data_IF_632172526015
#
_entry.id   IF_632172526015
#
_cell.length_a   1.000
_cell.length_b   1.000
_cell.length_c   1.000
_cell.angle_alpha   90.00
_cell.angle_beta   90.00
_cell.angle_gamma   90.00
#
_symmetry.space_group_name_H-M   'P 1'
#
loop_
_entity.id
_entity.type
_entity.pdbx_description
1 polymer ?
#
# COMPACT_ATOMS: atom_id res chain seq x y z
N UNK A 1 -29.24 48.37 -36.04
CA UNK A 1 -28.39 47.39 -36.78
C UNK A 1 -27.62 46.50 -36.06
N UNK A 2 -27.67 45.16 -36.49
CA UNK A 2 -26.97 44.22 -35.44
C UNK A 2 -25.72 43.81 -35.87
N UNK A 3 -24.95 43.40 -34.58
CA UNK A 3 -23.80 43.42 -33.88
C UNK A 3 -23.18 42.29 -35.25
N UNK A 4 -22.23 42.42 -36.10
CA UNK A 4 -21.94 41.48 -36.95
C UNK A 4 -21.16 40.71 -35.88
N UNK A 5 -21.53 39.01 -36.03
CA UNK A 5 -21.03 38.10 -35.44
C UNK A 5 -20.07 37.41 -35.97
N UNK A 6 -18.48 37.63 -35.12
CA UNK A 6 -17.10 36.86 -35.83
C UNK A 6 -17.50 35.66 -35.28
N UNK A 7 -17.72 34.72 -36.11
CA UNK A 7 -17.25 33.17 -35.99
C UNK A 7 -15.99 32.35 -36.11
N UNK A 8 -15.49 32.38 -34.63
CA UNK A 8 -13.83 31.79 -35.16
C UNK A 8 -14.18 30.45 -34.69
N UNK A 9 -14.06 29.49 -36.14
CA UNK A 9 -14.43 28.08 -35.88
C UNK A 9 -12.56 27.20 -35.98
N UNK A 10 -12.84 26.32 -34.63
CA UNK A 10 -11.54 25.43 -34.75
C UNK A 10 -11.81 24.04 -35.46
N UNK A 11 -10.92 23.45 -36.18
CA UNK A 11 -10.77 22.58 -37.03
C UNK A 11 -9.85 21.38 -36.65
N UNK A 12 -10.50 20.13 -36.06
CA UNK A 12 -9.77 19.28 -35.84
C UNK A 12 -9.62 17.44 -36.77
N UNK A 13 -8.64 17.46 -36.69
CA UNK A 13 -8.57 16.09 -37.53
C UNK A 13 -9.78 14.78 -37.63
N UNK A 14 -10.57 14.65 -38.60
CA UNK A 14 -11.25 13.91 -38.77
C UNK A 14 -10.79 12.40 -37.86
N UNK A 15 -9.86 12.35 -37.21
CA UNK A 15 -9.28 10.98 -36.54
C UNK A 15 -9.06 11.04 -34.82
N UNK A 16 -9.13 12.34 -34.38
CA UNK A 16 -8.79 12.90 -33.23
C UNK A 16 -10.01 12.11 -32.49
N UNK A 17 -9.21 11.31 -31.38
CA UNK A 17 -10.63 10.68 -30.01
C UNK A 17 -10.90 11.81 -29.51
N UNK A 18 -12.08 11.44 -29.12
CA UNK A 18 -12.99 12.20 -28.10
C UNK A 18 -12.23 12.36 -26.47
N UNK A 19 -11.80 11.30 -26.60
CA UNK A 19 -11.19 11.30 -25.01
C UNK A 19 -10.09 12.36 -24.84
N UNK A 20 -9.40 12.05 -26.24
CA UNK A 20 -8.25 13.21 -26.25
C UNK A 20 -8.68 14.83 -26.24
N UNK A 21 -9.80 15.24 -27.12
CA UNK A 21 -10.14 16.47 -27.22
C UNK A 21 -10.96 16.75 -25.94
N UNK A 22 -11.70 15.96 -24.94
CA UNK A 22 -12.20 16.53 -24.10
C UNK A 22 -11.26 16.17 -22.70
N UNK A 23 -9.98 16.17 -22.87
CA UNK A 23 -8.98 16.45 -21.76
C UNK A 23 -8.29 16.98 -22.42
N UNK A 24 -8.49 17.92 -23.44
CA UNK A 24 -7.60 18.89 -23.69
C UNK A 24 -8.41 20.32 -23.72
N UNK A 25 -9.52 20.16 -23.52
CA UNK A 25 -10.60 21.12 -23.09
C UNK A 25 -10.65 21.39 -21.95
N UNK A 26 -10.80 20.29 -20.94
CA UNK A 26 -10.82 20.36 -19.64
C UNK A 26 -9.35 20.81 -19.30
N UNK A 27 -7.96 20.10 -19.54
CA UNK A 27 -6.65 20.52 -18.82
C UNK A 27 -6.41 21.68 -19.57
N UNK A 28 -6.06 22.18 -20.81
CA UNK A 28 -5.69 23.29 -21.81
C UNK A 28 -6.05 24.57 -21.96
N UNK A 29 -7.73 23.96 -21.30
CA UNK A 29 -8.51 25.59 -21.93
C UNK A 29 -9.06 25.86 -20.35
N UNK A 30 -9.49 24.54 -19.79
CA UNK A 30 -9.96 24.67 -18.38
C UNK A 30 -11.40 25.27 -18.46
N UNK A 31 -12.11 24.79 -19.48
CA UNK A 31 -13.51 24.43 -19.49
C UNK A 31 -14.45 23.21 -18.59
N UNK A 32 -15.13 23.75 -17.86
CA UNK A 32 -16.11 22.53 -17.00
C UNK A 32 -17.28 22.14 -17.95
N UNK A 33 -17.52 21.18 -18.93
CA UNK A 33 -18.41 20.96 -19.08
C UNK A 33 -19.95 20.55 -18.82
N UNK A 34 -19.60 20.39 -17.26
CA UNK A 34 -20.87 19.84 -16.25
C UNK A 34 -21.78 21.03 -15.80
N UNK A 35 -21.48 22.38 -16.12
CA UNK A 35 -22.24 23.35 -15.46
C UNK A 35 -22.99 23.81 -16.24
N UNK A 36 -23.64 24.79 -15.85
CA UNK A 36 -24.90 25.74 -16.66
C UNK A 36 -24.26 26.85 -16.36
N UNK A 37 -24.18 27.91 -17.17
CA UNK A 37 -23.41 29.27 -17.45
C UNK A 37 -24.22 30.40 -17.82
N UNK A 38 -24.75 31.05 -17.57
CA UNK A 38 -25.82 32.04 -18.09
C UNK A 38 -24.73 33.34 -18.76
N UNK A 39 -25.54 33.97 -19.90
CA UNK A 39 -25.28 34.44 -20.78
C UNK A 39 -24.36 35.57 -20.47
N UNK A 40 -22.90 35.49 -21.30
CA UNK A 40 -22.69 37.23 -21.76
C UNK A 40 -21.49 36.80 -22.88
N UNK A 41 -20.80 36.94 -24.27
CA UNK A 41 -19.65 37.30 -25.03
C UNK A 41 -19.16 36.34 -25.57
N UNK A 42 -19.97 35.67 -26.95
CA UNK A 42 -18.62 34.99 -27.42
C UNK A 42 -18.88 33.11 -27.83
N UNK A 43 -19.33 32.53 -29.12
CA UNK A 43 -19.53 31.85 -29.42
C UNK A 43 -18.47 30.56 -29.67
N UNK A 44 -17.91 29.57 -29.69
CA UNK A 44 -17.19 28.52 -30.21
C UNK A 44 -18.21 27.39 -30.93
N UNK A 45 -17.96 27.11 -32.11
CA UNK A 45 -18.47 26.01 -32.62
C UNK A 45 -17.95 25.16 -33.47
N UNK A 46 -18.16 23.62 -32.17
CA UNK A 46 -17.26 22.42 -32.76
C UNK A 46 -18.19 21.58 -33.56
N UNK A 47 -17.78 21.65 -34.94
CA UNK A 47 -18.21 21.07 -36.62
C UNK A 47 -17.50 19.31 -35.70
N UNK A 48 -18.52 18.32 -35.32
CA UNK A 48 -18.14 17.06 -35.89
C UNK A 48 -19.73 16.46 -35.05
N UNK A 49 -20.29 15.37 -36.11
CA UNK A 49 -21.37 14.61 -35.97
C UNK A 49 -21.89 14.33 -34.65
N UNK A 50 -22.26 15.42 -33.79
CA UNK A 50 -22.70 15.03 -32.81
C UNK A 50 -24.24 15.95 -32.95
N UNK A 51 -24.90 15.13 -32.54
CA UNK A 51 -26.59 15.23 -32.99
C UNK A 51 -27.20 16.54 -31.91
N UNK A 52 -26.06 16.86 -30.77
CA UNK A 52 -26.67 18.27 -30.14
C UNK A 52 -25.36 19.52 -29.84
N UNK A 53 -25.93 20.38 -30.68
CA UNK A 53 -24.98 21.98 -30.40
C UNK A 53 -25.27 22.43 -28.62
N UNK A 54 -24.17 22.43 -28.57
CA UNK A 54 -24.31 23.58 -27.20
C UNK A 54 -23.19 24.73 -27.80
N UNK A 55 -23.31 25.85 -26.57
CA UNK A 55 -22.40 26.50 -26.96
C UNK A 55 -21.58 26.69 -25.62
N UNK A 56 -20.57 26.75 -25.72
CA UNK A 56 -19.67 27.08 -24.45
C UNK A 56 -18.56 28.38 -24.67
N UNK A 57 -18.52 28.98 -23.09
CA UNK A 57 -18.10 30.06 -23.23
C UNK A 57 -16.93 29.90 -22.77
N UNK A 58 -15.73 30.29 -23.81
CA UNK A 58 -13.88 29.89 -23.81
C UNK A 58 -13.05 31.59 -23.60
N UNK A 59 -12.47 31.44 -22.86
CA UNK A 59 -11.55 32.82 -22.59
C UNK A 59 -10.40 32.43 -23.70
N UNK A 60 -10.57 32.57 -24.89
CA UNK A 60 -9.18 32.55 -25.93
C UNK A 60 -7.43 32.78 -25.59
N UNK A 61 -7.63 34.05 -24.64
CA UNK A 61 -6.03 34.16 -24.11
C UNK A 61 -5.25 33.27 -23.58
N UNK A 62 -6.47 32.17 -22.68
CA UNK A 62 -5.95 31.31 -21.90
C UNK A 62 -5.21 29.78 -22.67
N UNK A 63 -6.41 29.82 -23.76
CA UNK A 63 -5.88 28.52 -24.53
C UNK A 63 -4.98 29.22 -25.40
N UNK A 64 -5.20 30.35 -26.34
CA UNK A 64 -3.31 30.48 -26.53
C UNK A 64 -1.84 30.41 -25.98
N UNK A 65 -2.26 30.79 -24.96
CA UNK A 65 -1.18 30.54 -24.26
C UNK A 65 -0.60 29.20 -23.57
N UNK A 66 -1.15 28.27 -23.75
CA UNK A 66 -0.89 27.00 -23.12
C UNK A 66 -0.57 26.48 -24.42
N UNK A 67 -1.05 26.60 -26.08
CA UNK A 67 -0.96 25.53 -27.18
C UNK A 67 0.66 25.74 -27.13
N UNK A 68 1.67 24.93 -27.32
CA UNK A 68 2.61 25.01 -27.58
C UNK A 68 2.99 25.22 -29.13
N UNK A 69 3.47 25.95 -29.28
CA UNK A 69 4.26 26.73 -30.69
C UNK A 69 3.74 25.59 -31.63
N UNK A 70 2.97 25.91 -32.63
CA UNK A 70 2.72 25.65 -34.28
C UNK A 70 2.58 26.97 -34.73
N UNK A 71 2.78 27.22 -36.11
CA UNK A 71 3.15 28.47 -36.73
C UNK A 71 2.06 29.38 -37.51
N UNK A 72 1.39 29.58 -36.44
CA UNK A 72 -0.23 30.76 -37.44
C UNK A 72 -0.32 31.28 -36.44
N UNK A 73 -0.37 31.45 -35.14
CA UNK A 73 -0.99 32.61 -34.11
C UNK A 73 -0.20 33.58 -33.96
N UNK A 74 1.38 33.54 -33.23
CA UNK A 74 2.15 34.37 -33.25
C UNK A 74 3.35 33.46 -33.18
N UNK A 75 4.12 34.14 -34.23
CA UNK A 75 5.52 33.35 -34.49
C UNK A 75 6.95 34.02 -33.41
N UNK A 76 6.74 34.83 -32.31
CA UNK A 76 7.54 35.45 -31.41
C UNK A 76 7.65 36.13 -30.75
N UNK A 77 5.84 36.33 -29.96
CA UNK A 77 6.06 36.68 -28.69
C UNK A 77 4.50 36.75 -27.89
N UNK A 78 4.46 37.06 -26.78
CA UNK A 78 3.53 35.78 -25.54
C UNK A 78 2.10 37.04 -25.38
N UNK A 79 1.78 37.94 -26.02
CA UNK A 79 -0.14 38.38 -25.23
C UNK A 79 -0.22 38.37 -26.87
N UNK A 80 -1.59 38.28 -26.81
CA UNK A 80 -2.94 38.35 -27.99
C UNK A 80 -3.89 39.65 -26.88
N UNK A 81 -4.39 40.70 -27.68
CA UNK A 81 -5.30 41.65 -27.08
C UNK A 81 -6.02 41.91 -28.17
N UNK A 82 -7.66 41.62 -28.01
CA UNK A 82 -9.25 41.98 -28.63
C UNK A 82 -8.63 43.01 -28.68
N UNK A 83 -8.72 44.45 -29.96
CA UNK A 83 -9.09 45.24 -30.20
C UNK A 83 -10.66 45.43 -30.24
N UNK A 84 -11.33 46.22 -30.27
CA UNK A 84 -12.90 46.62 -30.34
C UNK A 84 -13.61 46.54 -31.79
N UNK A 85 -12.60 46.39 -32.58
CA UNK A 85 -13.11 46.40 -34.21
C UNK A 85 -12.30 44.12 -34.89
N UNK A 86 -12.15 43.75 -33.80
CA UNK A 86 -11.67 42.38 -34.24
C UNK A 86 -10.48 42.17 -35.09
N UNK A 87 -9.77 42.92 -35.27
CA UNK A 87 -8.44 42.77 -35.51
C UNK A 87 -7.71 42.66 -34.37
N UNK A 88 -6.81 41.85 -34.59
CA UNK A 88 -5.55 41.02 -33.60
C UNK A 88 -4.39 41.44 -33.90
N UNK A 89 -3.63 41.70 -32.80
CA UNK A 89 -2.32 42.99 -32.79
C UNK A 89 -1.56 41.91 -32.34
N UNK A 90 -0.50 41.44 -32.88
CA UNK A 90 0.86 40.81 -32.58
C UNK A 90 1.83 41.77 -32.11
N UNK A 91 1.93 41.90 -31.19
CA UNK A 91 3.13 43.09 -30.79
C UNK A 91 4.71 42.43 -30.88
N UNK A 92 5.56 42.47 -31.97
CA UNK A 92 7.00 41.73 -31.57
C UNK A 92 7.46 42.41 -30.54
N UNK A 93 7.56 41.91 -29.50
CA UNK A 93 8.39 42.55 -28.02
C UNK A 93 10.05 42.31 -28.19
N UNK A 94 10.28 42.50 -29.45
CA UNK A 94 11.67 42.52 -29.73
C UNK A 94 12.80 43.54 -29.17
N UNK A 95 12.83 44.88 -28.59
CA UNK A 95 13.21 46.12 -28.08
C UNK A 95 14.60 45.58 -26.85
N UNK A 96 13.42 45.26 -25.96
CA UNK A 96 14.15 44.95 -24.23
C UNK A 96 14.49 43.46 -24.25
N UNK A 97 16.07 43.42 -23.54
CA UNK A 97 16.13 42.29 -23.05
C UNK A 97 15.72 41.96 -21.77
N UNK A 98 15.90 40.52 -21.22
CA UNK A 98 15.51 40.34 -20.19
C UNK A 98 15.84 41.44 -18.91
N UNK A 99 14.28 42.12 -18.29
CA UNK A 99 14.52 42.24 -16.88
C UNK A 99 14.90 44.35 -16.86
N UNK A 100 14.91 45.07 -18.19
CA UNK A 100 15.08 46.07 -18.36
C UNK A 100 13.03 46.39 -19.20
N UNK A 101 13.03 47.69 -18.39
CA UNK A 101 11.85 48.13 -19.37
C UNK A 101 11.37 50.04 -19.96
N UNK A 102 10.21 50.62 -20.28
CA UNK A 102 10.37 51.86 -20.98
C UNK A 102 11.13 51.98 -21.98
N UNK A 103 10.74 53.13 -22.99
CA UNK A 103 10.97 53.35 -24.63
C UNK A 103 12.01 52.93 -25.21
N UNK A 104 13.54 53.20 -24.08
CA UNK A 104 15.09 52.97 -24.66
C UNK A 104 15.61 51.83 -23.95
N UNK A 105 14.87 50.89 -22.88
CA UNK A 105 15.10 49.71 -21.92
C UNK A 105 16.16 50.15 -21.19
N UNK A 106 16.49 51.23 -20.26
CA UNK A 106 17.29 51.96 -19.58
C UNK A 106 16.43 51.85 -18.38
N UNK A 107 15.52 51.48 -18.38
CA UNK A 107 15.09 51.29 -16.34
C UNK A 107 15.10 50.31 -16.18
N UNK A 108 15.95 49.47 -15.14
CA UNK A 108 15.91 47.93 -14.80
C UNK A 108 14.51 47.85 -14.59
N UNK A 109 14.54 46.46 -13.81
CA UNK A 109 13.16 45.96 -13.54
C UNK A 109 13.47 45.65 -11.47
N UNK A 110 12.80 46.05 -11.40
CA UNK A 110 12.98 45.88 -9.78
C UNK A 110 12.32 44.82 -8.82
N UNK A 111 12.19 43.92 -9.86
CA UNK A 111 11.11 42.78 -9.38
C UNK A 111 12.30 41.52 -8.89
N UNK A 112 11.44 40.57 -7.67
CA UNK A 112 12.13 39.97 -7.49
C UNK A 112 12.04 39.06 -8.20
N UNK A 113 13.70 38.75 -8.83
CA UNK A 113 14.26 37.60 -9.76
C UNK A 113 13.35 36.25 -9.54
N UNK A 114 13.36 35.38 -8.60
CA UNK A 114 12.78 34.05 -8.50
C UNK A 114 11.44 34.28 -8.00
N UNK A 115 10.83 34.91 -8.04
CA UNK A 115 9.16 35.30 -7.54
C UNK A 115 8.34 35.31 -8.96
N UNK A 116 9.19 36.25 -10.06
CA UNK A 116 8.88 37.26 -10.67
C UNK A 116 8.54 35.83 -11.84
N UNK A 117 7.45 35.68 -12.41
CA UNK A 117 7.49 35.12 -14.10
C UNK A 117 7.54 35.71 -15.49
N UNK A 118 7.19 36.98 -14.91
CA UNK A 118 7.67 38.24 -16.33
C UNK A 118 7.72 39.85 -15.65
N UNK A 119 8.17 40.34 -16.21
CA UNK A 119 8.31 41.98 -16.40
C UNK A 119 7.61 42.49 -17.09
N UNK A 120 6.90 43.51 -16.76
CA UNK A 120 6.10 44.30 -18.36
C UNK A 120 7.03 44.96 -18.69
N UNK A 121 7.52 45.39 -20.05
CA UNK A 121 8.42 45.94 -21.16
C UNK A 121 7.82 47.48 -21.10
N UNK A 122 6.71 47.79 -20.92
CA UNK A 122 6.26 48.93 -20.78
C UNK A 122 5.52 50.10 -19.59
N UNK A 123 5.61 49.35 -18.14
CA UNK A 123 5.30 49.90 -17.11
C UNK A 123 6.60 49.26 -16.58
N UNK A 124 7.43 48.32 -15.96
CA UNK A 124 7.94 47.65 -15.35
C UNK A 124 7.34 46.74 -14.38
N UNK A 125 6.29 46.39 -14.52
CA UNK A 125 5.03 45.88 -13.65
C UNK A 125 5.52 44.15 -13.33
N UNK A 126 5.90 43.93 -11.94
CA UNK A 126 5.72 42.70 -12.07
C UNK A 126 4.76 41.15 -11.87
N UNK A 127 4.74 40.74 -12.91
CA UNK A 127 3.80 39.57 -12.89
C UNK A 127 4.43 37.83 -12.38
N UNK A 128 4.03 38.02 -11.01
CA UNK A 128 4.38 36.71 -10.01
C UNK A 128 4.36 35.29 -10.53
N UNK A 129 5.14 34.62 -10.21
CA UNK A 129 4.96 33.06 -10.71
C UNK A 129 3.56 32.82 -9.09
N UNK A 130 3.05 31.61 -9.51
CA UNK A 130 2.56 30.65 -8.53
C UNK A 130 3.62 30.42 -7.08
N UNK A 131 2.56 30.60 -5.65
CA UNK A 131 3.42 30.62 -5.09
C UNK A 131 3.71 32.41 -4.07
N UNK A 132 3.77 33.25 -5.19
CA UNK A 132 3.97 34.37 -4.52
C UNK A 132 2.98 35.19 -4.62
N UNK A 133 3.18 36.53 -3.56
CA UNK A 133 2.12 37.71 -3.03
C UNK A 133 2.07 38.19 -4.34
N UNK A 134 1.15 38.47 -5.23
CA UNK A 134 0.77 39.40 -6.48
C UNK A 134 1.07 41.23 -5.39
N UNK A 135 2.50 41.71 -5.09
CA UNK A 135 2.85 42.59 -4.18
C UNK A 135 3.43 43.16 -5.39
N UNK A 136 3.76 44.77 -5.66
CA UNK A 136 4.85 45.29 -6.70
C UNK A 136 5.86 44.99 -7.35
N UNK A 137 6.69 43.70 -6.29
CA UNK A 137 8.13 43.21 -6.70
C UNK A 137 8.23 41.81 -6.73
N UNK A 138 6.88 41.26 -6.48
CA UNK A 138 6.94 39.70 -5.99
C UNK A 138 8.02 39.13 -5.34
N UNK A 139 8.17 39.82 -3.85
CA UNK A 139 9.15 39.73 -3.04
C UNK A 139 8.70 38.55 -1.70
N UNK A 140 7.25 38.80 -1.99
CA UNK A 140 6.51 38.10 -0.67
C UNK A 140 6.05 36.38 -1.15
N UNK A 141 6.83 35.54 -0.61
CA UNK A 141 6.24 33.92 -0.74
C UNK A 141 4.72 33.97 -0.11
N UNK A 142 4.22 33.24 -0.51
CA UNK A 142 2.84 32.81 0.26
C UNK A 142 3.33 31.43 1.00
N UNK A 143 2.32 31.70 2.25
CA UNK A 143 2.64 30.93 3.33
C UNK A 143 1.19 29.57 2.54
N UNK A 144 1.70 28.76 1.75
CA UNK A 144 0.60 27.73 1.34
C UNK A 144 0.11 26.59 2.36
N UNK A 145 1.20 27.17 4.25
CA UNK A 145 0.53 26.62 5.05
C UNK A 145 -0.61 26.72 5.78
N UNK A 146 -0.99 28.06 6.01
CA UNK A 146 -1.70 29.22 6.94
C UNK A 146 -3.19 29.01 6.61
N UNK A 147 -3.49 28.25 5.69
CA UNK A 147 -5.22 27.78 5.48
C UNK A 147 -5.19 26.60 4.99
N UNK A 148 -4.61 25.15 5.09
CA UNK A 148 -4.28 24.47 4.27
C UNK A 148 -4.58 23.13 5.92
N UNK A 149 -5.62 22.45 5.29
CA UNK A 149 -6.11 21.61 7.20
C UNK A 149 -6.01 20.25 6.78
N UNK A 150 -5.18 19.74 7.04
CA UNK A 150 -4.21 18.19 6.62
C UNK A 150 -4.14 17.56 7.82
N UNK A 151 -4.38 16.06 7.73
CA UNK A 151 -4.36 14.91 8.50
C UNK A 151 -3.15 13.79 8.31
N UNK A 152 -2.36 14.14 9.20
CA UNK A 152 -1.17 12.67 8.85
C UNK A 152 -0.28 13.32 8.42
N UNK A 153 0.05 14.44 7.96
CA UNK A 153 1.29 14.74 7.00
C UNK A 153 1.75 16.34 8.06
N UNK A 154 2.71 16.83 7.62
CA UNK A 154 3.06 18.33 8.11
C UNK A 154 3.76 18.73 6.79
N UNK A 155 3.27 19.86 6.53
CA UNK A 155 3.18 21.03 5.67
C UNK A 155 4.81 21.66 5.60
N UNK A 156 5.50 22.16 4.82
CA UNK A 156 6.45 22.54 5.08
C UNK A 156 6.72 23.53 3.70
N UNK A 157 6.20 24.95 4.53
CA UNK A 157 6.33 26.01 3.17
C UNK A 157 7.80 26.90 3.07
N UNK A 158 8.02 26.78 2.13
CA UNK A 158 9.62 26.88 1.21
C UNK A 158 9.44 27.96 0.44
N UNK A 159 10.36 28.87 -0.11
CA UNK A 159 9.98 29.59 -1.36
C UNK A 159 9.26 29.29 -2.81
N UNK A 160 8.50 29.92 -3.03
CA UNK A 160 8.14 29.78 -4.43
C UNK A 160 7.19 28.27 -4.07
N UNK A 161 6.48 27.81 -2.82
CA UNK A 161 5.60 26.55 -2.70
C UNK A 161 5.94 25.98 -1.26
N UNK A 162 5.65 24.63 -1.11
CA UNK A 162 5.22 23.77 -0.14
C UNK A 162 5.20 22.10 -0.82
N UNK A 163 5.60 21.65 0.12
CA UNK A 163 5.91 20.32 0.19
C UNK A 163 5.07 19.32 1.83
N UNK A 164 4.20 18.28 1.23
CA UNK A 164 4.09 17.36 2.27
C UNK A 164 5.11 16.31 3.21
N UNK A 165 5.48 16.29 4.68
CA UNK A 165 6.19 15.53 4.93
C UNK A 165 5.79 14.41 5.88
N UNK A 166 5.79 12.90 6.04
CA UNK A 166 5.05 12.32 6.61
C UNK A 166 5.78 12.64 8.14
N UNK A 167 4.81 12.60 9.28
CA UNK A 167 4.76 12.31 10.61
C UNK A 167 6.01 11.58 11.27
N UNK A 168 7.04 11.63 11.69
CA UNK A 168 7.90 10.42 11.95
C UNK A 168 7.34 10.11 13.55
N UNK A 169 6.53 9.18 13.81
CA UNK A 169 6.08 8.78 14.73
C UNK A 169 4.65 9.92 15.42
N UNK A 170 4.20 10.23 15.01
CA UNK A 170 3.38 11.46 15.15
C UNK A 170 2.22 11.52 14.53
N UNK A 171 1.37 11.71 14.98
CA UNK A 171 -0.02 12.04 14.31
C UNK A 171 -0.83 13.71 14.73
N UNK A 172 -1.80 13.18 13.85
CA UNK A 172 -2.39 14.98 13.84
C UNK A 172 -2.57 16.28 13.14
N UNK A 173 -2.76 17.32 13.38
CA UNK A 173 -2.66 18.78 12.75
C UNK A 173 -1.16 18.80 12.67
N UNK A 174 -0.14 19.13 11.89
CA UNK A 174 1.18 19.48 12.33
C UNK A 174 2.14 18.37 13.31
N UNK A 175 1.54 17.29 13.17
CA UNK A 175 2.20 16.41 13.93
C UNK A 175 2.25 16.45 15.31
N UNK A 176 1.14 17.02 15.63
CA UNK A 176 1.29 17.54 17.29
C UNK A 176 1.60 16.45 18.26
N UNK A 177 0.60 15.49 18.19
CA UNK A 177 0.37 14.23 18.90
C UNK A 177 1.40 13.16 18.79
N UNK A 178 1.97 12.86 19.75
CA UNK A 178 3.13 11.31 19.85
C UNK A 178 2.07 10.25 19.10
N UNK A 179 2.72 9.47 18.96
CA UNK A 179 2.18 8.16 18.54
C UNK A 179 2.17 7.27 19.76
N UNK A 180 1.59 6.34 20.10
CA UNK A 180 1.87 5.42 21.25
C UNK A 180 1.83 4.01 21.12
N UNK A 181 1.73 3.71 19.10
CA UNK A 181 2.60 2.36 18.86
C UNK A 181 3.68 2.04 19.13
N UNK A 182 4.02 0.65 19.10
CA UNK A 182 4.93 -0.21 19.52
C UNK A 182 5.93 0.25 18.32
N UNK A 183 6.79 0.72 19.24
CA UNK A 183 8.08 1.29 17.72
C UNK A 183 8.80 -0.21 16.64
N UNK A 184 8.53 -1.17 17.42
CA UNK A 184 9.08 -2.07 16.87
C UNK A 184 8.67 -3.54 16.59
N UNK A 185 7.08 -3.12 16.72
CA UNK A 185 5.85 -4.13 16.41
C UNK A 185 4.68 -3.90 15.44
N UNK A 186 5.14 -2.47 14.96
CA UNK A 186 4.75 -1.55 14.61
C UNK A 186 5.43 -1.37 12.83
N UNK A 187 4.43 -1.76 11.79
CA UNK A 187 4.60 -1.39 10.56
C UNK A 187 4.51 0.09 9.99
N UNK A 188 3.50 0.75 10.14
CA UNK A 188 3.60 2.16 10.05
C UNK A 188 2.46 2.49 11.37
N UNK A 189 2.34 4.21 11.44
CA UNK A 189 1.90 4.86 12.21
C UNK A 189 1.29 5.69 11.20
N UNK A 190 -0.37 5.96 11.52
CA UNK A 190 -1.10 6.85 10.69
C UNK A 190 -1.48 7.88 10.80
N UNK A 191 -2.15 8.96 10.14
CA UNK A 191 -2.00 9.94 10.34
C UNK A 191 -3.10 10.32 11.41
N UNK A 192 -3.67 9.37 11.82
CA UNK A 192 -4.77 9.67 13.04
C UNK A 192 -4.42 9.13 14.20
N UNK A 193 -3.03 8.56 14.37
CA UNK A 193 -2.67 7.86 15.68
C UNK A 193 -3.00 6.46 15.63
N UNK A 194 -3.43 6.08 14.51
CA UNK A 194 -3.43 4.81 14.81
C UNK A 194 -2.61 3.83 14.00
N UNK A 195 -2.60 2.67 14.64
CA UNK A 195 -1.22 1.55 14.00
C UNK A 195 -1.26 0.42 13.19
N UNK A 196 -0.53 0.56 12.24
CA UNK A 196 -0.70 -1.01 11.55
C UNK A 196 0.61 -1.86 12.17
N UNK A 197 -0.50 -2.95 12.56
CA UNK A 197 0.92 -3.99 12.98
C UNK A 197 1.63 -4.73 11.87
N UNK A 198 2.95 -4.67 12.45
CA UNK A 198 3.84 -6.04 11.83
C UNK A 198 2.84 -7.25 12.02
N UNK A 199 3.18 -8.27 10.95
CA UNK A 199 2.43 -9.78 11.27
C UNK A 199 2.89 -10.20 12.74
N UNK A 200 2.00 -10.73 13.07
CA UNK A 200 2.00 -11.58 14.69
C UNK A 200 2.07 -10.37 15.45
N UNK A 201 1.74 -9.29 15.59
CA UNK A 201 1.01 -8.35 16.33
C UNK A 201 -0.35 -8.00 16.58
N UNK A 202 -0.87 -7.56 17.42
CA UNK A 202 -2.22 -7.12 17.26
C UNK A 202 -2.74 -6.21 18.49
N UNK A 203 -4.00 -5.63 18.98
CA UNK A 203 -4.00 -4.28 19.83
C UNK A 203 -4.22 -3.06 19.48
N UNK A 204 -4.35 -2.02 20.08
CA UNK A 204 -4.28 -0.53 19.40
C UNK A 204 -3.29 -0.36 19.21
N UNK A 205 -1.79 -0.89 20.25
CA UNK A 205 -0.50 -0.18 20.08
C UNK A 205 0.40 -1.19 19.52
N UNK A 206 -0.16 -2.08 19.29
CA UNK A 206 0.66 -3.14 18.57
C UNK A 206 1.35 -4.21 19.93
N UNK A 207 1.10 -4.19 20.82
CA UNK A 207 1.84 -4.73 22.20
C UNK A 207 1.38 -5.97 22.75
N UNK A 208 0.30 -6.84 22.02
CA UNK A 208 -0.23 -7.78 21.73
C UNK A 208 0.26 -8.72 20.77
N UNK A 209 0.80 -9.97 21.34
CA UNK A 209 1.33 -11.07 20.11
C UNK A 209 -0.08 -11.77 19.92
N UNK A 210 -0.05 -12.22 18.65
CA UNK A 210 -1.14 -13.02 17.90
C UNK A 210 -1.09 -14.04 18.20
N UNK A 211 -1.73 -14.86 19.50
CA UNK A 211 -1.82 -16.14 19.97
C UNK A 211 -2.53 -16.41 18.34
N UNK A 212 -2.27 -17.47 17.56
CA UNK A 212 -2.41 -17.59 15.89
C UNK A 212 -3.30 -19.37 16.77
N UNK A 213 -3.39 -19.94 17.86
CA UNK A 213 -3.68 -21.09 18.09
C UNK A 213 -5.16 -20.65 19.23
N UNK A 214 -5.33 -19.71 19.72
CA UNK A 214 -6.36 -19.39 20.47
C UNK A 214 -7.73 -20.03 20.00
N UNK A 215 -8.18 -20.51 18.96
CA UNK A 215 -9.07 -21.73 19.12
C UNK A 215 -8.69 -22.36 17.26
N UNK A 216 -7.72 -22.90 17.43
CA UNK A 216 -7.05 -23.47 15.87
C UNK A 216 -6.83 -25.49 16.41
N UNK A 217 -6.63 -26.12 15.94
CA UNK A 217 -6.55 -27.30 15.81
C UNK A 217 -7.22 -28.06 16.98
N UNK A 218 -8.51 -28.80 16.96
CA UNK A 218 -9.54 -28.98 17.34
C UNK A 218 -9.40 -31.02 17.32
N UNK A 219 -8.56 -31.03 16.53
CA UNK A 219 -8.56 -32.23 16.14
C UNK A 219 -8.09 -33.24 17.81
N UNK A 220 -8.59 -34.99 17.17
CA UNK A 220 -8.04 -35.81 18.31
C UNK A 220 -6.82 -35.75 18.90
N UNK A 221 -5.75 -35.54 20.19
CA UNK A 221 -4.49 -35.35 19.87
C UNK A 221 -3.91 -34.81 18.70
N UNK A 222 -4.40 -33.67 18.33
CA UNK A 222 -3.76 -32.46 17.73
C UNK A 222 -2.82 -31.59 18.94
N UNK A 223 -2.05 -30.91 18.38
CA UNK A 223 -1.29 -29.53 19.43
C UNK A 223 -1.33 -28.59 17.88
N UNK A 224 -1.44 -27.65 18.64
CA UNK A 224 -1.36 -26.18 17.89
C UNK A 224 0.00 -25.57 18.15
N UNK A 225 0.91 -24.85 17.24
CA UNK A 225 1.92 -23.90 17.40
C UNK A 225 2.20 -22.76 16.39
N UNK A 226 2.39 -21.72 17.40
CA UNK A 226 2.71 -20.33 16.42
C UNK A 226 3.40 -20.92 15.55
N UNK A 227 3.85 -20.20 14.48
CA UNK A 227 4.72 -19.96 13.39
C UNK A 227 4.84 -18.90 12.84
N UNK A 228 6.09 -17.92 12.01
CA UNK A 228 5.98 -16.37 11.45
C UNK A 228 4.70 -16.24 10.41
N UNK A 229 4.45 -17.52 9.97
CA UNK A 229 3.08 -17.49 8.47
C UNK A 229 2.06 -17.78 9.32
N UNK A 230 1.25 -18.10 10.48
CA UNK A 230 -0.09 -18.26 11.48
C UNK A 230 0.33 -19.64 12.72
N UNK A 231 -0.42 -20.05 12.29
CA UNK A 231 -0.57 -21.33 12.74
C UNK A 231 0.03 -22.51 12.57
N UNK A 232 0.30 -23.98 12.82
CA UNK A 232 0.14 -25.18 12.44
C UNK A 232 -0.21 -26.06 13.31
N UNK A 233 -0.78 -27.04 12.78
CA UNK A 233 -1.17 -27.81 13.71
C UNK A 233 -0.04 -29.18 13.62
N UNK A 234 0.41 -30.04 14.67
CA UNK A 234 1.46 -31.19 15.16
C UNK A 234 -0.12 -31.90 15.73
N UNK A 235 0.48 -33.26 15.53
CA UNK A 235 0.72 -34.02 16.55
C UNK A 235 0.78 -34.88 17.49
N UNK A 236 0.23 -35.08 18.99
CA UNK A 236 1.10 -35.39 19.76
C UNK A 236 2.20 -37.00 19.88
N UNK A 237 3.32 -36.63 20.27
CA UNK A 237 3.95 -37.74 20.60
C UNK A 237 3.69 -38.87 20.37
N UNK A 238 3.71 -40.25 19.58
CA UNK A 238 3.16 -41.39 19.70
C UNK A 238 1.87 -41.74 18.71
N UNK A 239 1.52 -40.15 17.30
CA UNK A 239 0.66 -40.04 16.78
C UNK A 239 1.75 -39.19 15.56
N UNK A 240 0.70 -39.41 14.45
CA UNK A 240 1.37 -38.96 12.94
C UNK A 240 -0.24 -38.83 12.00
N UNK A 241 0.17 -37.42 11.63
CA UNK A 241 -0.98 -37.16 10.16
C UNK A 241 -1.41 -38.29 9.28
N UNK A 242 -2.56 -39.17 9.26
CA UNK A 242 -2.95 -39.60 7.89
C UNK A 242 -2.69 -38.88 6.78
N UNK A 243 -1.89 -38.52 6.23
CA UNK A 243 -1.89 -37.83 5.30
C UNK A 243 -2.96 -38.23 4.05
N UNK A 244 -3.31 -39.32 4.14
CA UNK A 244 -4.61 -40.06 3.10
C UNK A 244 -5.68 -39.97 3.38
N UNK A 245 -6.29 -39.33 4.69
CA UNK A 245 -7.60 -38.96 5.09
C UNK A 245 -7.54 -37.51 4.77
N UNK A 246 -9.13 -37.23 4.37
CA UNK A 246 -9.63 -35.80 4.52
C UNK A 246 -11.33 -35.85 5.42
N UNK A 247 -10.85 -35.12 6.46
CA UNK A 247 -10.28 -34.24 6.59
C UNK A 247 -8.61 -35.23 7.50
N UNK A 248 -7.11 -34.73 7.20
CA UNK A 248 -6.22 -34.77 8.25
C UNK A 248 -7.15 -35.38 9.73
N UNK A 249 -6.53 -36.29 9.90
CA UNK A 249 -6.21 -36.28 11.76
C UNK A 249 -4.99 -37.49 12.17
N UNK A 250 -4.81 -37.16 13.18
CA UNK A 250 -3.56 -37.92 14.10
C UNK A 250 -4.51 -39.15 14.69
N UNK A 251 -3.33 -40.25 14.13
CA UNK A 251 -3.49 -41.75 14.06
C UNK A 251 -2.37 -42.10 14.83
N UNK A 252 -2.57 -43.10 15.58
CA UNK A 252 -1.61 -43.75 16.59
C UNK A 252 -0.31 -44.47 15.57
N UNK A 253 1.04 -44.03 16.00
CA UNK A 253 1.90 -44.75 15.22
C UNK A 253 1.82 -45.97 14.67
N UNK A 254 2.26 -46.57 13.65
CA UNK A 254 2.51 -48.39 12.87
C UNK A 254 3.13 -49.04 14.59
N UNK A 255 2.36 -50.26 14.25
CA UNK A 255 3.47 -51.21 15.11
C UNK A 255 4.80 -50.96 14.93
N UNK A 256 5.27 -50.73 16.50
CA UNK A 256 6.65 -51.20 16.05
C UNK A 256 7.58 -49.80 16.15
N UNK A 257 6.59 -48.66 15.69
CA UNK A 257 6.83 -47.52 15.97
C UNK A 257 6.88 -46.67 17.02
N UNK A 258 7.53 -45.81 17.64
CA UNK A 258 7.11 -44.77 18.61
C UNK A 258 7.91 -43.36 18.18
N UNK A 259 7.89 -42.08 18.99
CA UNK A 259 8.54 -40.74 19.15
C UNK A 259 7.56 -40.12 18.13
N UNK A 260 7.99 -39.07 18.44
CA UNK A 260 7.05 -37.71 16.85
C UNK A 260 7.31 -38.35 15.65
N UNK A 261 5.93 -38.38 15.22
CA UNK A 261 6.45 -38.54 13.86
C UNK A 261 6.82 -39.76 13.59
N UNK A 262 6.63 -40.95 14.30
CA UNK A 262 6.95 -42.06 14.82
C UNK A 262 8.19 -42.93 13.63
N UNK A 263 9.10 -41.84 14.06
CA UNK A 263 10.33 -41.82 13.33
C UNK A 263 11.45 -43.09 14.03
N UNK A 264 11.04 -43.42 15.11
CA UNK A 264 12.21 -44.51 15.63
C UNK A 264 11.44 -45.61 16.10
N UNK A 265 12.19 -46.84 15.75
CA UNK A 265 11.73 -48.04 15.29
C UNK A 265 11.60 -48.55 17.14
N UNK A 266 10.96 -49.50 17.43
CA UNK A 266 11.02 -50.23 18.34
C UNK A 266 12.07 -51.26 18.81
N UNK A 267 12.69 -51.33 19.85
CA UNK A 267 14.33 -52.27 19.93
C UNK A 267 13.62 -53.48 20.86
N UNK A 268 12.72 -53.82 20.73
CA UNK A 268 11.69 -55.33 21.19
C UNK A 268 11.95 -56.18 20.69
N UNK A 269 11.82 -57.37 21.16
CA UNK A 269 11.84 -58.82 20.71
C UNK A 269 10.20 -59.12 20.38
N UNK A 270 10.46 -58.83 18.84
CA UNK A 270 8.85 -59.16 18.16
C UNK A 270 7.80 -60.70 18.84
N UNK A 271 8.96 -61.44 18.94
CA UNK A 271 8.12 -63.39 18.99
C UNK A 271 7.72 -63.26 20.68
N UNK A 272 8.21 -62.37 21.61
CA UNK A 272 8.16 -62.48 23.09
C UNK A 272 7.99 -60.95 23.97
N UNK A 273 7.26 -60.34 22.68
CA UNK A 273 6.56 -58.73 23.50
C UNK A 273 4.70 -58.91 22.85
N UNK A 274 3.93 -57.97 23.45
CA UNK A 274 2.68 -57.96 23.39
C UNK A 274 2.55 -56.84 22.87
N UNK A 275 3.04 -55.70 23.10
CA UNK A 275 2.99 -54.35 22.74
C UNK A 275 4.14 -53.53 22.53
N UNK A 276 4.23 -52.92 21.77
CA UNK A 276 5.32 -51.42 21.69
C UNK A 276 4.69 -50.14 22.17
N UNK A 277 5.11 -49.54 23.41
CA UNK A 277 4.06 -48.20 23.53
C UNK A 277 4.69 -46.93 22.82
N UNK A 278 4.14 -46.93 22.27
CA UNK A 278 3.81 -45.60 20.81
C UNK A 278 4.21 -44.21 21.29
N UNK A 279 4.72 -43.92 22.48
CA UNK A 279 5.52 -42.89 22.94
C UNK A 279 6.59 -43.04 23.72
N UNK A 280 6.51 -43.91 24.20
CA UNK A 280 7.85 -44.26 24.71
C UNK A 280 8.77 -45.52 24.50
N UNK A 281 8.57 -46.02 23.28
CA UNK A 281 8.95 -47.17 22.76
C UNK A 281 9.73 -48.16 23.90
N UNK A 282 8.82 -48.31 24.86
CA UNK A 282 8.94 -49.29 25.68
C UNK A 282 8.43 -50.74 25.37
N UNK A 283 8.79 -51.57 25.39
CA UNK A 283 8.19 -53.42 25.36
C UNK A 283 7.39 -53.66 26.96
N UNK A 284 5.82 -54.25 26.18
CA UNK A 284 5.35 -54.82 27.23
C UNK A 284 5.48 -56.42 27.24
N UNK A 285 5.85 -57.04 27.83
CA UNK A 285 6.41 -58.50 27.35
C UNK A 285 5.09 -59.31 27.84
N UNK A 286 5.23 -60.40 26.95
CA UNK A 286 4.46 -61.70 27.14
C UNK A 286 4.76 -61.78 28.41
N UNK A 287 3.56 -62.59 29.12
CA UNK A 287 3.61 -63.27 30.40
C UNK A 287 4.99 -64.66 30.10
N UNK A 288 5.99 -65.02 31.14
CA UNK A 288 6.79 -65.28 30.64
C UNK A 288 8.33 -65.16 30.94
N UNK A 289 8.57 -63.23 29.86
CA UNK A 289 9.26 -62.74 29.77
C UNK A 289 9.47 -61.21 30.52
N UNK A 290 10.56 -60.86 30.63
CA UNK A 290 11.23 -59.96 31.28
C UNK A 290 12.39 -58.89 30.52
N UNK A 291 12.78 -58.34 31.18
CA UNK A 291 13.83 -57.05 31.08
C UNK A 291 13.40 -56.24 29.62
N UNK A 292 13.99 -55.00 29.41
CA UNK A 292 13.36 -53.89 28.53
C UNK A 292 13.49 -54.34 26.87
N UNK A 293 13.53 -55.46 26.81
CA UNK A 293 13.48 -56.06 25.69
C UNK A 293 12.55 -57.36 25.18
N UNK A 294 12.13 -57.59 26.32
CA UNK A 294 11.45 -58.78 26.58
C UNK A 294 12.06 -60.11 25.75
N UNK A 295 13.50 -60.59 25.60
CA UNK A 295 14.63 -62.05 25.32
C UNK A 295 14.72 -61.86 26.75
N UNK A 296 14.45 -62.29 27.84
CA UNK A 296 15.11 -62.32 29.36
C UNK A 296 13.93 -63.55 29.54
N UNK A 297 14.18 -64.48 29.70
CA UNK A 297 12.65 -65.69 30.25
C UNK A 297 13.21 -65.60 31.69
N UNK A 298 11.46 -65.49 32.32
CA UNK A 298 11.36 -65.52 33.57
C UNK A 298 11.45 -66.60 34.44
N UNK A 299 12.58 -67.11 35.33
CA UNK A 299 12.89 -68.39 36.07
C UNK A 299 11.49 -68.21 36.99
N UNK A 300 10.34 -68.63 36.75
CA UNK A 300 9.26 -68.70 37.52
C UNK A 300 9.87 -69.87 39.15
N UNK A 301 10.54 -71.24 38.40
CA UNK A 301 11.10 -71.44 40.02
C UNK A 301 11.74 -70.98 40.89
N UNK A 302 12.64 -70.02 40.75
CA UNK A 302 13.49 -69.31 41.43
C UNK A 302 12.10 -68.28 42.24
N UNK A 303 10.87 -68.48 42.23
CA UNK A 303 9.64 -67.73 43.22
C UNK A 303 9.62 -68.82 44.28
N UNK A 304 9.58 -68.50 45.59
CA UNK A 304 9.14 -69.74 46.51
C UNK A 304 7.45 -69.91 46.40
N UNK A 305 6.97 -71.66 46.09
CA UNK A 305 5.66 -71.99 46.34
C UNK A 305 5.46 -72.17 44.71
N UNK A 306 6.30 -71.46 43.73
CA UNK A 306 5.81 -71.71 42.10
C UNK A 306 5.14 -72.90 42.07
N UNK A 307 5.61 -74.28 42.43
CA UNK A 307 4.55 -75.54 42.53
C UNK A 307 4.50 -75.84 43.31
N UNK A 308 2.80 -77.00 43.66
CA UNK A 308 2.81 -77.70 44.59
C UNK A 308 3.78 -78.44 45.46
N UNK A 309 3.41 -78.64 47.28
CA UNK A 309 4.19 -79.33 47.90
C UNK A 309 4.58 -80.46 47.42
N UNK A 310 6.07 -80.76 47.40
CA UNK A 310 6.48 -82.47 47.16
C UNK A 310 6.38 -82.46 45.52
N UNK A 311 6.26 -81.34 44.99
CA UNK A 311 6.63 -81.33 43.24
C UNK A 311 8.40 -81.11 43.13
N UNK A 312 9.00 -80.95 41.97
CA UNK A 312 10.24 -80.78 41.42
C UNK A 312 9.81 -79.57 39.81
N UNK A 313 9.86 -78.70 40.17
CA UNK A 313 9.90 -77.59 39.74
C UNK A 313 11.02 -77.30 38.36
N UNK A 314 10.28 -77.44 36.92
CA UNK A 314 11.60 -77.49 35.60
C UNK A 314 11.19 -76.03 35.17
N UNK A 315 12.13 -75.00 34.82
CA UNK A 315 12.23 -73.84 34.27
C UNK A 315 11.84 -74.27 32.90
N UNK A 316 11.09 -73.51 32.22
CA UNK A 316 10.77 -74.11 30.64
C UNK A 316 10.93 -72.17 29.84
N UNK A 317 11.22 -72.59 28.47
CA UNK A 317 11.33 -71.10 28.31
C UNK A 317 9.97 -70.74 27.53
N UNK A 318 9.54 -69.37 28.05
CA UNK A 318 8.41 -68.92 28.50
C UNK A 318 7.72 -69.39 29.59
N UNK A 319 7.49 -70.11 30.42
CA UNK A 319 7.28 -70.93 31.36
C UNK A 319 7.44 -72.11 32.61
N UNK A 320 7.03 -72.63 33.31
CA UNK A 320 7.31 -73.46 34.11
C UNK A 320 6.69 -75.02 34.06
N UNK A 321 6.79 -76.07 34.42
CA UNK A 321 5.91 -77.43 34.71
C UNK A 321 6.88 -78.33 36.02
#
# INVERSE_FOLDING_TARGET
EMPTVMNTSMWFKKDVNDDLLYRFLETELNIDLDSNIPNSMFYVILYRNIQHAQVLNIDVCAVANQLRRSSRICTTGDVCIQQINGTFSCYDDTECGNWNWGTNCSTPCNCYRNGTQRCGKTYGTCTCKPGFHETVNCDKDIDECQNAFWVGTRCVNFEGGYEFVPCDWRYGIDCSHKCLCNQTNTEQCNGDGSCRCKTNFRGTYCDEIIDFCYQQCQGDHEFCMTKESGFECGCYTGYIFNSSAEPRYCQACPNWTWNTDCTSPCECNINTTLECNTVTGTCLCQPGFQDAQCDMDIDECAVPHACADNSECVNIYGSYK
#
